data_IF_278364639783
#
_entry.id   IF_278364639783
#
_cell.length_a   1.000
_cell.length_b   1.000
_cell.length_c   1.000
_cell.angle_alpha   90.00
_cell.angle_beta   90.00
_cell.angle_gamma   90.00
#
_symmetry.space_group_name_H-M   'P 1'
#
loop_
_entity.id
_entity.type
_entity.pdbx_description
1 polymer ?
#
# COMPACT_ATOMS: atom_id res chain seq x y z
N UNK A 1 -9.25 -5.43 -23.86
CA UNK A 1 -9.34 -4.03 -23.82
C UNK A 1 -7.68 -3.30 -24.67
N UNK A 2 -8.26 -3.02 -25.70
CA UNK A 2 -7.27 -1.87 -26.56
C UNK A 2 -6.98 -0.38 -25.92
N UNK A 3 -5.72 0.04 -25.32
CA UNK A 3 -5.90 1.11 -24.78
C UNK A 3 -5.66 2.28 -26.08
N UNK A 4 -6.22 3.10 -25.64
CA UNK A 4 -6.69 4.63 -26.69
C UNK A 4 -5.31 5.55 -26.86
N UNK A 5 -4.95 5.89 -28.05
CA UNK A 5 -3.68 6.39 -28.23
C UNK A 5 -3.19 7.36 -27.92
N UNK A 6 -4.35 7.96 -26.76
CA UNK A 6 -3.71 9.55 -25.85
C UNK A 6 -3.21 8.79 -24.61
N UNK A 7 -4.27 7.71 -24.17
CA UNK A 7 -3.33 6.76 -22.81
C UNK A 7 -2.52 6.07 -23.06
N UNK A 8 -2.17 5.77 -24.39
CA UNK A 8 -1.07 4.89 -24.72
C UNK A 8 0.20 6.09 -24.75
N UNK A 9 0.03 7.07 -25.11
CA UNK A 9 1.29 8.11 -25.09
C UNK A 9 1.32 8.77 -23.78
N UNK A 10 0.72 9.01 -22.56
CA UNK A 10 0.81 9.29 -21.19
C UNK A 10 1.24 7.71 -20.59
N UNK A 11 0.89 6.88 -21.00
CA UNK A 11 1.54 6.00 -19.87
C UNK A 11 2.61 5.23 -20.42
N UNK A 12 2.97 5.26 -21.73
CA UNK A 12 4.27 4.73 -22.09
C UNK A 12 5.05 5.96 -22.90
N UNK A 13 5.94 7.36 -22.49
CA UNK A 13 6.44 8.05 -23.20
C UNK A 13 8.01 7.67 -23.66
N UNK A 14 7.82 6.77 -23.17
CA UNK A 14 9.30 6.13 -23.52
C UNK A 14 9.33 5.10 -24.35
N UNK A 15 8.61 4.48 -24.55
CA UNK A 15 8.39 3.13 -25.50
C UNK A 15 8.53 1.95 -24.32
N UNK A 16 8.31 2.09 -22.94
CA UNK A 16 7.99 1.12 -22.05
C UNK A 16 7.50 1.65 -21.06
N UNK A 17 6.17 0.57 -20.00
CA UNK A 17 5.55 0.87 -19.03
C UNK A 17 6.43 1.26 -17.92
N UNK A 18 6.61 2.49 -17.42
CA UNK A 18 7.85 2.25 -16.02
C UNK A 18 6.84 2.42 -14.82
N UNK A 19 6.74 1.93 -14.05
CA UNK A 19 6.38 1.56 -12.55
C UNK A 19 6.67 1.68 -11.63
N UNK A 20 6.63 2.11 -10.76
CA UNK A 20 6.74 2.31 -9.52
C UNK A 20 6.35 1.93 -8.64
N UNK A 21 7.56 0.98 -7.80
CA UNK A 21 7.30 -0.35 -6.82
C UNK A 21 7.55 0.20 -5.13
N UNK A 22 6.69 0.08 -4.25
CA UNK A 22 6.70 -0.39 -2.56
C UNK A 22 7.27 -1.54 -2.88
N UNK A 23 8.69 -1.81 -2.24
CA UNK A 23 9.02 -2.89 -2.20
C UNK A 23 8.99 -2.83 -0.60
N UNK A 24 8.87 -2.10 0.36
CA UNK A 24 8.48 -2.46 1.74
C UNK A 24 7.07 -2.63 2.27
N UNK A 25 6.17 -2.81 1.39
CA UNK A 25 4.91 -3.72 1.60
C UNK A 25 5.38 -5.05 1.31
N UNK A 26 5.64 -6.15 2.03
CA UNK A 26 5.68 -7.45 1.75
C UNK A 26 4.29 -7.98 1.26
N UNK A 27 3.26 -7.71 1.37
CA UNK A 27 1.80 -8.24 1.03
C UNK A 27 1.83 -7.87 -0.48
N UNK A 28 2.22 -7.32 -0.70
CA UNK A 28 2.04 -6.91 -2.97
C UNK A 28 3.38 -6.85 -3.30
N UNK A 29 4.96 -7.56 -2.61
CA UNK A 29 5.97 -7.49 -3.39
C UNK A 29 6.26 -8.76 -2.47
N UNK A 30 6.69 -9.98 -3.29
CA UNK A 30 7.37 -11.51 -2.83
C UNK A 30 8.93 -11.75 -3.77
N UNK A 31 9.68 -12.25 -3.50
CA UNK A 31 10.53 -11.83 -2.06
C UNK A 31 10.76 -10.33 -2.05
N UNK A 32 10.84 -9.12 -0.86
CA UNK A 32 10.76 -7.55 -0.94
C UNK A 32 12.49 -7.71 -1.19
N UNK A 33 13.22 -8.23 -1.76
CA UNK A 33 14.37 -7.83 -1.77
C UNK A 33 14.61 -7.01 -2.85
N UNK A 34 15.63 -5.47 -2.94
CA UNK A 34 15.54 -4.38 -3.60
C UNK A 34 16.59 -4.88 -5.02
N UNK A 35 16.94 -6.09 -4.75
CA UNK A 35 17.77 -6.71 -6.22
C UNK A 35 17.20 -8.38 -6.55
N UNK A 36 16.31 -8.79 -6.22
CA UNK A 36 15.40 -9.90 -6.78
C UNK A 36 15.70 -9.23 -8.48
N UNK A 37 16.16 -10.41 -9.36
CA UNK A 37 15.75 -10.36 -10.78
C UNK A 37 14.36 -10.82 -11.14
N UNK A 38 14.07 -11.29 -10.76
CA UNK A 38 12.31 -11.28 -11.30
C UNK A 38 11.49 -11.16 -10.00
N UNK A 39 10.91 -10.00 -9.42
CA UNK A 39 10.43 -9.53 -8.57
C UNK A 39 8.63 -10.22 -8.71
N UNK A 40 8.14 -10.75 -7.35
CA UNK A 40 6.52 -11.35 -7.63
C UNK A 40 5.95 -10.50 -6.70
N UNK A 41 4.89 -10.51 -6.94
CA UNK A 41 3.85 -10.10 -5.85
C UNK A 41 2.45 -9.42 -6.96
N UNK A 42 1.31 -9.58 -5.98
CA UNK A 42 0.19 -8.83 -6.17
C UNK A 42 0.47 -7.36 -7.60
N UNK A 43 1.01 -6.59 -7.05
CA UNK A 43 1.21 -5.36 -8.10
C UNK A 43 1.69 -5.57 -8.94
N UNK A 44 3.04 -6.34 -8.84
CA UNK A 44 4.15 -6.27 -10.54
C UNK A 44 3.27 -7.56 -11.33
N UNK A 45 2.22 -8.29 -10.64
CA UNK A 45 1.49 -9.21 -11.43
C UNK A 45 0.44 -8.43 -12.36
N UNK A 46 0.04 -7.41 -11.29
CA UNK A 46 -1.21 -6.46 -12.39
C UNK A 46 0.36 -5.38 -13.40
N UNK A 47 0.94 -4.66 -12.96
CA UNK A 47 1.66 -4.28 -13.63
C UNK A 47 2.22 -4.68 -15.38
N UNK A 48 2.52 -6.40 -14.67
CA UNK A 48 2.63 -7.20 -16.12
C UNK A 48 1.48 -7.06 -17.04
N UNK A 49 0.49 -7.25 -16.66
CA UNK A 49 -0.74 -7.25 -16.83
C UNK A 49 -1.17 -5.76 -18.25
N UNK A 50 -1.26 -5.11 -17.01
CA UNK A 50 -1.27 -3.69 -17.52
C UNK A 50 0.03 -3.81 -18.90
N UNK A 51 0.64 -3.82 -18.77
CA UNK A 51 2.35 -3.59 -19.78
C UNK A 51 1.86 -4.49 -21.09
N UNK A 52 1.26 -5.74 -20.94
CA UNK A 52 0.82 -6.51 -21.66
C UNK A 52 -0.39 -5.95 -22.65
N UNK A 53 -1.29 -4.96 -21.75
CA UNK A 53 -2.30 -4.83 -22.44
C UNK A 53 -2.01 -3.66 -23.18
N UNK A 54 -0.72 -2.94 -22.78
CA UNK A 54 -0.30 -1.86 -23.71
C UNK A 54 0.18 -2.30 -24.83
N UNK A 55 0.79 -3.62 -25.38
CA UNK A 55 2.13 -3.80 -25.67
C UNK A 55 3.04 -3.34 -26.17
N UNK A 56 3.67 -3.21 -24.43
CA UNK A 56 4.64 -2.66 -24.27
C UNK A 56 5.97 -3.69 -23.24
N UNK A 57 7.12 -3.22 -23.20
CA UNK A 57 7.78 -4.28 -21.80
C UNK A 57 7.38 -2.89 -20.42
N UNK A 58 7.48 -3.49 -19.45
CA UNK A 58 7.47 -3.20 -18.13
C UNK A 58 8.97 -3.02 -17.37
N UNK A 59 9.06 -1.69 -17.09
CA UNK A 59 10.55 -1.52 -16.42
C UNK A 59 9.74 -1.19 -15.02
N UNK A 60 10.80 -1.64 -13.77
CA UNK A 60 10.23 -1.55 -12.37
C UNK A 60 11.41 -0.42 -11.85
N UNK A 61 10.88 0.47 -11.44
CA UNK A 61 11.46 1.48 -10.36
C UNK A 61 11.21 1.25 -8.91
N UNK A 62 12.39 0.54 -8.05
CA UNK A 62 11.90 -0.09 -6.52
C UNK A 62 12.41 1.19 -6.08
N UNK A 63 11.39 0.97 -4.79
CA UNK A 63 11.80 1.74 -3.92
C UNK A 63 11.06 1.38 -2.50
N UNK A 64 12.40 1.51 -1.04
CA UNK A 64 11.83 0.86 0.04
C UNK A 64 10.91 0.53 1.13
N UNK A 65 10.05 2.19 0.81
CA UNK A 65 8.64 2.18 1.48
C UNK A 65 7.85 3.10 0.16
N UNK A 66 6.64 3.13 1.28
CA UNK A 66 5.14 4.03 0.14
C UNK A 66 5.82 5.89 -0.24
N UNK A 67 5.95 5.74 1.30
CA UNK A 67 6.89 7.32 1.03
C UNK A 67 7.75 7.64 -0.10
N UNK A 68 8.65 6.91 0.21
CA UNK A 68 9.69 7.08 -0.94
C UNK A 68 9.04 6.82 -2.66
N UNK A 69 7.96 6.04 -2.91
CA UNK A 69 7.48 5.74 -3.70
C UNK A 69 6.74 7.35 -4.57
N UNK A 70 6.16 7.43 -3.46
CA UNK A 70 4.95 8.79 -3.47
C UNK A 70 5.63 10.38 -3.73
N UNK A 71 7.13 10.60 -3.02
CA UNK A 71 8.03 11.31 -2.81
C UNK A 71 8.50 11.37 -4.37
N UNK A 72 8.84 10.60 -4.99
CA UNK A 72 9.26 9.92 -6.50
C UNK A 72 8.65 10.91 -7.53
N UNK A 73 7.50 10.83 -7.19
CA UNK A 73 6.22 11.47 -8.38
C UNK A 73 6.74 12.66 -9.24
N UNK A 74 7.61 13.38 -8.66
CA UNK A 74 8.35 14.63 -9.01
C UNK A 74 9.26 14.50 -9.94
N UNK A 75 9.85 13.22 -9.83
CA UNK A 75 10.92 13.29 -10.51
C UNK A 75 10.77 12.70 -11.96
N UNK A 76 9.11 12.32 -12.38
CA UNK A 76 9.23 11.92 -13.64
C UNK A 76 9.61 10.52 -14.06
N UNK A 77 9.89 9.45 -13.31
CA UNK A 77 10.62 8.02 -13.09
C UNK A 77 10.09 7.20 -13.32
N UNK A 78 9.18 7.66 -13.18
CA UNK A 78 7.63 6.73 -13.58
C UNK A 78 6.16 6.86 -13.60
N UNK A 79 5.44 6.43 -14.63
CA UNK A 79 4.27 6.68 -14.70
C UNK A 79 3.17 6.31 -14.65
N UNK A 80 3.46 4.87 -13.56
CA UNK A 80 2.10 4.17 -12.93
C UNK A 80 2.61 4.01 -11.51
N UNK A 81 1.99 3.89 -10.55
CA UNK A 81 2.51 3.41 -9.35
C UNK A 81 1.37 2.41 -8.72
N UNK A 82 1.26 2.07 -7.38
CA UNK A 82 0.83 1.11 -7.03
C UNK A 82 0.96 1.42 -5.47
N UNK A 83 -0.15 2.20 -4.67
CA UNK A 83 -0.13 2.84 -3.72
C UNK A 83 -1.24 2.61 -2.54
N UNK A 84 -1.15 2.98 -1.57
CA UNK A 84 -2.54 3.14 -0.83
C UNK A 84 -2.98 4.49 -0.95
N UNK A 85 -4.18 4.74 -1.89
CA UNK A 85 -4.70 5.91 -1.91
C UNK A 85 -4.73 6.85 -0.94
N UNK A 86 -4.86 7.93 -0.58
CA UNK A 86 -4.98 8.93 0.31
C UNK A 86 -4.48 10.35 0.24
N UNK A 87 -5.86 11.32 0.28
CA UNK A 87 -5.52 12.76 0.60
C UNK A 87 -4.56 13.48 0.08
N UNK A 88 -3.98 13.28 0.93
CA UNK A 88 -2.66 13.97 0.72
C UNK A 88 -1.98 13.18 -0.26
N UNK A 89 -1.40 12.58 -0.84
CA UNK A 89 -0.82 11.81 -1.97
C UNK A 89 -1.49 12.24 -3.63
N UNK A 90 -3.27 12.25 -3.63
CA UNK A 90 -4.43 13.08 -4.19
C UNK A 90 -3.76 13.79 -5.01
N UNK A 91 -2.84 15.29 -4.16
CA UNK A 91 -2.75 16.60 -4.66
C UNK A 91 -1.63 16.29 -5.80
N UNK A 92 -0.69 15.04 -5.96
CA UNK A 92 0.02 15.09 -6.83
C UNK A 92 0.19 14.04 -8.02
N UNK A 93 -1.32 12.71 -7.52
CA UNK A 93 -1.69 11.60 -8.40
C UNK A 93 -3.08 11.72 -8.64
N UNK A 94 -3.12 10.47 -9.76
CA UNK A 94 -4.86 10.42 -9.75
C UNK A 94 -4.93 8.76 -9.36
N UNK A 95 -5.81 8.55 -8.81
CA UNK A 95 -5.63 7.53 -8.37
C UNK A 95 -7.10 6.97 -8.86
N UNK A 96 -6.98 5.71 -9.32
CA UNK A 96 -8.25 4.77 -9.60
C UNK A 96 -9.20 4.33 -7.90
N UNK A 97 -10.42 3.62 -8.45
CA UNK A 97 -10.99 2.23 -7.00
C UNK A 97 -9.50 1.97 -6.40
N UNK A 98 -9.53 1.81 -5.75
CA UNK A 98 -8.93 0.84 -5.03
C UNK A 98 -9.03 -0.77 -5.75
N UNK A 99 -7.96 -1.50 -5.72
CA UNK A 99 -8.14 -3.35 -6.00
C UNK A 99 -8.14 -4.16 -5.22
N UNK A 100 -7.70 -3.84 -3.81
CA UNK A 100 -7.67 -4.90 -3.03
C UNK A 100 -7.66 -3.70 -1.68
N UNK A 101 -7.83 -4.20 -0.72
CA UNK A 101 -8.07 -3.89 0.68
C UNK A 101 -7.02 -4.59 1.96
N UNK A 102 -6.99 -3.90 2.46
CA UNK A 102 -6.16 -4.15 3.83
C UNK A 102 -6.11 -3.54 4.79
N UNK A 103 -6.51 -4.78 6.11
CA UNK A 103 -7.11 -3.78 7.06
C UNK A 103 -5.58 -3.31 8.16
N UNK A 104 -5.63 -2.43 8.84
CA UNK A 104 -5.05 -1.64 9.75
C UNK A 104 -5.63 -1.42 10.86
N UNK A 105 -4.40 -2.21 11.64
CA UNK A 105 -4.93 -1.66 13.52
C UNK A 105 -3.79 -1.55 14.18
N UNK A 106 -3.86 -2.37 15.85
CA UNK A 106 -2.80 -1.89 16.68
C UNK A 106 -2.48 -3.51 17.21
N UNK A 107 -1.28 -3.75 17.46
CA UNK A 107 -0.31 -4.39 18.82
C UNK A 107 -0.50 -3.61 19.27
N UNK A 108 -0.53 -4.63 20.42
CA UNK A 108 -0.29 -3.76 21.81
C UNK A 108 0.43 -4.52 22.74
N UNK A 109 1.81 -4.49 23.92
CA UNK A 109 2.36 -5.14 24.69
C UNK A 109 1.39 -5.99 25.56
N UNK A 110 2.46 -7.32 26.22
CA UNK A 110 1.67 -8.14 26.61
C UNK A 110 1.53 -7.87 27.92
N UNK A 111 0.81 -7.91 28.53
CA UNK A 111 0.14 -7.02 29.88
C UNK A 111 -0.85 -5.96 29.83
N UNK A 112 -0.92 -4.92 28.44
CA UNK A 112 -1.53 -3.61 27.99
C UNK A 112 -3.06 -4.07 28.82
N UNK A 113 -3.85 -3.00 29.23
CA UNK A 113 -4.73 -2.68 29.88
C UNK A 113 -5.86 -2.19 28.43
N UNK A 114 -5.15 -1.86 27.26
CA UNK A 114 -6.12 -1.58 25.55
C UNK A 114 -6.18 -2.86 25.63
N UNK A 115 -7.96 -2.62 25.01
CA UNK A 115 -8.91 -3.52 24.66
C UNK A 115 -9.41 -3.60 23.44
N UNK A 116 -9.56 -2.05 23.20
CA UNK A 116 -9.89 -1.31 21.55
C UNK A 116 -9.04 -0.64 21.16
N UNK A 117 -9.20 -0.73 19.57
CA UNK A 117 -8.96 0.43 18.94
C UNK A 117 -9.05 1.49 19.60
N UNK A 118 -10.18 2.12 20.38
CA UNK A 118 -10.61 3.16 20.61
C UNK A 118 -10.16 4.09 21.31
N UNK A 119 -9.39 2.50 22.67
CA UNK A 119 -8.20 2.90 23.25
C UNK A 119 -7.18 3.16 23.20
N UNK A 120 -6.93 3.72 22.17
CA UNK A 120 -5.33 4.03 22.03
C UNK A 120 -5.45 5.86 21.85
N UNK A 121 -6.40 6.17 21.57
CA UNK A 121 -5.95 7.43 21.04
C UNK A 121 -6.46 8.69 22.45
N UNK A 122 -5.46 8.25 23.22
CA UNK A 122 -5.27 8.87 24.57
C UNK A 122 -4.31 9.67 24.71
N UNK A 123 -3.93 10.84 25.98
CA UNK A 123 -3.19 11.46 25.96
C UNK A 123 -2.37 10.70 26.69
N UNK A 124 -0.97 10.90 26.83
CA UNK A 124 0.17 10.29 27.29
C UNK A 124 0.41 9.08 26.13
N UNK A 125 -0.20 8.09 25.42
CA UNK A 125 -0.02 7.21 24.67
C UNK A 125 1.19 7.33 23.69
N UNK A 126 1.67 6.94 23.30
CA UNK A 126 2.92 6.36 22.19
C UNK A 126 2.43 5.51 20.99
N UNK A 127 2.65 5.58 19.88
CA UNK A 127 2.02 4.79 19.13
C UNK A 127 3.39 4.43 18.07
N UNK A 128 4.09 3.51 17.73
CA UNK A 128 5.10 3.30 16.82
C UNK A 128 4.38 3.33 15.70
N UNK A 129 4.83 3.73 14.26
CA UNK A 129 3.99 3.37 13.33
C UNK A 129 5.16 3.48 12.32
N UNK A 130 5.27 2.81 10.70
CA UNK A 130 5.98 3.65 9.86
C UNK A 130 5.55 4.53 9.20
N UNK A 131 6.77 5.33 8.99
CA UNK A 131 6.80 6.89 8.81
C UNK A 131 5.90 6.82 7.00
N UNK A 132 5.33 8.00 6.55
CA UNK A 132 4.62 8.12 5.54
C UNK A 132 3.91 6.87 4.87
N UNK A 133 3.68 5.87 5.41
CA UNK A 133 2.50 5.10 5.11
C UNK A 133 1.08 5.31 5.13
N UNK A 134 0.48 4.86 4.29
CA UNK A 134 -0.72 5.28 4.36
C UNK A 134 -1.57 5.14 5.52
N UNK A 135 -1.27 4.54 6.47
CA UNK A 135 -2.00 4.10 7.89
C UNK A 135 -1.44 5.60 8.47
N UNK A 136 -0.09 5.96 8.42
CA UNK A 136 0.34 6.84 9.14
C UNK A 136 -0.15 8.61 8.87
N UNK A 137 -0.53 8.38 7.21
CA UNK A 137 -1.34 9.78 6.61
C UNK A 137 -2.73 9.95 7.44
N UNK A 138 -3.00 8.46 7.51
CA UNK A 138 -4.69 8.19 8.40
C UNK A 138 -4.74 8.56 9.86
N UNK A 139 -3.77 7.93 10.32
CA UNK A 139 -3.46 8.58 11.87
C UNK A 139 -3.57 9.76 11.83
N UNK A 140 -2.26 10.47 11.06
CA UNK A 140 -2.33 11.79 11.43
C UNK A 140 -3.10 12.97 11.33
N UNK A 141 -4.14 12.42 10.42
CA UNK A 141 -5.31 13.45 10.54
C UNK A 141 -6.14 12.73 11.81
N UNK A 142 -6.32 11.51 11.84
CA UNK A 142 -7.53 11.43 13.09
C UNK A 142 -7.69 11.28 14.27
N UNK A 143 -6.41 10.82 14.32
CA UNK A 143 -5.52 10.83 16.00
C UNK A 143 -5.82 12.26 16.96
N UNK A 144 -6.02 12.51 17.94
CA UNK A 144 -6.37 13.48 18.65
C UNK A 144 -5.87 13.73 19.78
N UNK A 145 -5.49 13.03 20.35
CA UNK A 145 -4.65 13.00 22.06
C UNK A 145 -2.73 12.07 22.16
N UNK A 146 -3.02 10.93 21.10
CA UNK A 146 -1.93 10.10 21.17
C UNK A 146 -0.82 10.55 20.23
N UNK A 147 -0.06 10.28 20.91
CA UNK A 147 1.47 10.62 19.83
C UNK A 147 2.29 9.26 18.81
N UNK A 148 2.55 10.21 17.43
CA UNK A 148 3.02 9.28 16.54
C UNK A 148 4.29 8.97 16.68
N UNK A 149 5.21 7.96 16.93
CA UNK A 149 6.48 7.64 17.11
C UNK A 149 6.42 7.05 15.77
N UNK A 150 7.92 8.01 14.62
CA UNK A 150 7.73 7.39 13.54
C UNK A 150 9.12 6.41 13.29
N UNK A 151 9.14 5.42 12.52
CA UNK A 151 10.07 5.02 11.87
C UNK A 151 10.14 4.57 10.20
N UNK A 152 11.90 4.44 9.85
CA UNK A 152 11.91 4.10 8.49
C UNK A 152 10.75 3.41 7.76
N UNK A 153 11.10 2.04 8.15
CA UNK A 153 10.11 0.81 7.90
C UNK A 153 9.91 0.27 8.94
N UNK A 154 8.56 -1.14 8.34
CA UNK A 154 8.02 -1.58 9.52
C UNK A 154 8.88 -2.34 10.40
N UNK A 155 9.76 -3.25 10.23
CA UNK A 155 11.20 -3.64 11.37
C UNK A 155 11.66 -2.82 12.57
N UNK A 156 11.85 -1.47 11.61
CA UNK A 156 12.59 -0.46 12.68
C UNK A 156 11.33 0.42 13.86
N UNK A 157 10.22 0.20 13.38
CA UNK A 157 8.85 0.36 13.84
C UNK A 157 8.81 -0.68 15.14
N UNK A 158 8.56 -1.50 14.70
CA UNK A 158 8.67 -2.88 15.56
C UNK A 158 9.71 -2.90 16.78
N UNK A 159 10.79 -2.73 16.44
CA UNK A 159 12.29 -2.61 17.03
C UNK A 159 11.75 -1.47 18.26
N UNK A 160 11.79 0.12 17.50
CA UNK A 160 11.16 0.94 18.67
C UNK A 160 10.11 0.37 19.92
N UNK A 161 8.63 -0.01 19.12
CA UNK A 161 7.88 -0.74 19.75
C UNK A 161 8.73 -1.36 21.09
N UNK A 162 8.89 -1.96 20.82
CA UNK A 162 9.56 -3.19 22.00
C UNK A 162 10.72 -2.47 22.61
N UNK A 163 11.50 -2.38 21.96
CA UNK A 163 12.69 -1.25 23.46
C UNK A 163 12.30 -0.18 23.85
N UNK A 164 11.11 0.91 23.24
CA UNK A 164 11.10 1.97 23.99
C UNK A 164 9.96 1.72 24.93
N UNK A 165 9.21 0.79 24.84
CA UNK A 165 7.76 0.10 25.65
C UNK A 165 6.84 1.03 25.07
N UNK A 166 6.67 1.03 23.86
CA UNK A 166 5.49 2.35 23.19
C UNK A 166 3.66 1.20 23.60
N UNK A 167 3.17 2.31 23.92
CA UNK A 167 1.55 1.77 24.17
C UNK A 167 0.67 0.83 22.95
N UNK A 168 1.49 1.20 21.56
CA UNK A 168 0.99 -0.01 20.67
C UNK A 168 1.84 0.51 19.56
N UNK A 169 1.52 -0.69 18.44
CA UNK A 169 2.27 -0.74 17.14
C UNK A 169 1.25 -0.86 16.26
N UNK A 170 1.16 0.50 15.21
CA UNK A 170 0.21 0.98 14.09
C UNK A 170 0.76 0.23 12.76
N UNK A 171 0.06 -0.90 12.19
CA UNK A 171 0.77 -1.28 10.96
C UNK A 171 -0.87 -2.17 10.41
N UNK A 172 -0.73 -3.26 9.07
CA UNK A 172 -1.27 -3.32 8.36
C UNK A 172 -1.08 -5.20 9.27
N UNK A 173 -2.85 -5.75 9.18
CA UNK A 173 -2.54 -6.46 10.19
C UNK A 173 -2.02 -8.08 10.08
N UNK A 174 -1.85 -8.41 8.67
CA UNK A 174 -1.21 -9.36 8.47
C UNK A 174 0.29 -9.41 8.85
N UNK A 175 0.88 -8.11 9.12
CA UNK A 175 2.45 -7.99 9.44
C UNK A 175 1.99 -7.82 10.84
N UNK A 176 1.08 -7.05 11.62
CA UNK A 176 1.07 -7.57 13.17
C UNK A 176 1.18 -8.81 13.50
N UNK A 177 0.04 -9.73 12.63
CA UNK A 177 0.05 -11.29 12.83
C UNK A 177 1.88 -11.83 12.95
N UNK A 178 2.28 -11.47 11.95
CA UNK A 178 4.24 -11.89 12.13
C UNK A 178 4.93 -11.52 13.35
N UNK A 179 4.39 -10.33 13.15
CA UNK A 179 5.07 -9.31 14.90
C UNK A 179 5.24 -9.97 15.91
N UNK A 180 3.36 -10.25 16.35
CA UNK A 180 3.19 -10.45 17.16
C UNK A 180 3.67 -12.10 17.84
N UNK A 181 3.77 -12.89 16.74
CA UNK A 181 5.09 -14.08 17.02
C UNK A 181 6.20 -13.95 17.83
N UNK A 182 7.02 -12.45 17.03
CA UNK A 182 8.11 -12.12 18.15
C UNK A 182 8.13 -11.73 19.41
N UNK A 183 7.06 -11.18 19.65
CA UNK A 183 6.75 -10.74 20.86
C UNK A 183 6.20 -11.92 21.70
N UNK A 184 5.86 -12.69 21.79
CA UNK A 184 4.85 -13.53 23.09
C UNK A 184 4.17 -13.03 24.26
N UNK A 185 2.79 -13.22 24.18
CA UNK A 185 2.11 -12.51 24.88
C UNK A 185 1.51 -11.35 24.58
N UNK A 186 1.94 -10.48 23.30
CA UNK A 186 1.32 -9.54 22.88
C UNK A 186 -0.15 -9.83 21.89
N UNK A 187 -1.23 -8.62 22.20
CA UNK A 187 -2.43 -8.80 21.42
C UNK A 187 -2.44 -7.91 20.11
N UNK A 188 -2.96 -8.31 18.85
CA UNK A 188 -3.71 -7.63 18.11
C UNK A 188 -5.03 -7.20 18.51
N UNK A 189 -5.22 -5.92 18.66
CA UNK A 189 -6.85 -5.07 18.91
C UNK A 189 -8.06 -5.65 18.20
N UNK A 190 -8.54 -6.24 18.54
CA UNK A 190 -10.06 -6.69 17.44
C UNK A 190 -10.46 -5.09 16.63
N UNK A 191 -10.88 -5.56 15.55
CA UNK A 191 -11.47 -4.03 14.85
C UNK A 191 -10.22 -3.92 13.80
N UNK A 192 -10.21 -2.67 13.09
CA UNK A 192 -9.76 -1.82 12.54
C UNK A 192 -9.69 -0.22 12.94
N UNK A 193 -8.65 0.44 12.85
CA UNK A 193 -8.59 2.08 12.59
C UNK A 193 -9.35 2.11 11.53
N UNK A 194 -8.78 1.50 10.09
CA UNK A 194 -8.63 1.87 8.68
C UNK A 194 -8.83 0.58 8.01
N UNK A 195 -9.30 1.05 6.79
CA UNK A 195 -8.43 0.23 5.74
C UNK A 195 -7.84 0.35 4.66
N UNK A 196 -6.59 0.26 4.32
CA UNK A 196 -5.80 0.70 3.20
C UNK A 196 -6.41 0.67 2.04
N UNK A 197 -6.54 1.33 0.88
CA UNK A 197 -7.25 1.27 -0.07
C UNK A 197 -5.84 1.05 -1.14
N UNK A 198 -5.34 -0.13 -1.47
CA UNK A 198 -4.51 -0.01 -2.47
C UNK A 198 -4.71 -0.05 -3.92
N UNK A 199 -4.63 1.20 -4.71
CA UNK A 199 -5.07 1.21 -5.73
C UNK A 199 -4.03 1.72 -6.75
N UNK A 200 -4.04 1.97 -8.02
CA UNK A 200 -2.98 2.59 -9.39
C UNK A 200 -3.17 3.44 -9.45
N UNK A 201 -1.82 4.21 -9.55
CA UNK A 201 -2.68 5.60 -9.58
C UNK A 201 -1.21 6.01 -10.86
N UNK A 202 -1.36 7.30 -11.52
CA UNK A 202 -0.51 7.97 -12.51
C UNK A 202 -0.20 9.78 -11.94
N UNK A 203 0.80 10.29 -12.39
CA UNK A 203 1.24 11.75 -12.19
C UNK A 203 0.09 12.21 -12.50
N UNK A 204 -0.37 13.48 -11.61
CA UNK A 204 -1.49 14.21 -11.70
C UNK A 204 -1.35 14.90 -13.45
N UNK A 205 -3.02 14.95 -14.45
CA UNK A 205 -2.40 15.77 -15.41
C UNK A 205 -2.61 14.74 -16.63
N UNK A 206 -2.87 13.47 -15.95
CA UNK A 206 -2.48 12.53 -17.00
C UNK A 206 -4.08 11.88 -17.43
N UNK A 207 -4.66 12.25 -17.89
CA UNK A 207 -6.42 12.11 -17.81
C UNK A 207 -6.78 11.12 -18.44
N UNK A 208 -6.11 11.16 -20.08
CA UNK A 208 -6.37 9.72 -20.73
C UNK A 208 -5.72 8.33 -19.91
N UNK A 209 -4.74 9.06 -19.06
CA UNK A 209 -4.02 7.56 -18.58
C UNK A 209 -4.90 6.96 -17.60
N UNK A 210 -5.34 8.27 -16.72
CA UNK A 210 -6.42 7.71 -15.50
C UNK A 210 -7.22 7.28 -15.92
N UNK A 211 -8.09 7.74 -17.12
CA UNK A 211 -9.38 7.08 -17.34
C UNK A 211 -8.70 5.74 -17.63
N UNK A 212 -7.91 5.09 -18.42
CA UNK A 212 -7.96 3.95 -18.60
C UNK A 212 -7.25 2.87 -17.83
N UNK A 213 -6.51 3.50 -16.32
CA UNK A 213 -6.55 2.97 -15.81
C UNK A 213 -7.64 2.75 -14.83
N UNK A 214 -8.87 3.69 -14.71
CA UNK A 214 -10.01 3.12 -14.34
C UNK A 214 -10.71 2.02 -14.52
N UNK A 215 -10.84 2.06 -15.68
CA UNK A 215 -11.77 0.62 -16.30
C UNK A 215 -10.48 -0.21 -16.74
N UNK A 216 -9.34 -0.42 -16.40
CA UNK A 216 -8.22 -1.61 -16.41
C UNK A 216 -8.71 -2.36 -14.75
N UNK A 217 -8.75 -1.33 -13.55
CA UNK A 217 -9.26 -2.02 -12.45
C UNK A 217 -10.15 -2.66 -12.31
N UNK A 218 -11.06 -2.19 -12.75
CA UNK A 218 -12.69 -3.06 -13.00
C UNK A 218 -12.42 -3.89 -13.73
N UNK A 219 -12.16 -4.21 -14.54
CA UNK A 219 -11.50 -4.94 -14.96
C UNK A 219 -10.72 -6.56 -14.71
N UNK A 220 -10.05 -5.61 -14.31
CA UNK A 220 -8.78 -7.00 -13.62
C UNK A 220 -9.22 -7.37 -12.21
N UNK A 221 -10.61 -6.67 -11.52
CA UNK A 221 -11.11 -7.19 -10.62
C UNK A 221 -12.31 -8.26 -10.92
N UNK A 222 -13.66 -7.69 -11.76
CA UNK A 222 -14.10 -8.51 -12.41
C UNK A 222 -14.12 -9.62 -12.97
N UNK A 223 -13.00 -9.63 -13.74
CA UNK A 223 -12.47 -10.62 -14.58
C UNK A 223 -11.41 -11.94 -13.40
N UNK A 224 -11.34 -11.60 -12.09
CA UNK A 224 -11.00 -12.67 -11.28
C UNK A 224 -9.22 -12.32 -11.00
N UNK A 225 -8.67 -11.63 -11.80
CA UNK A 225 -7.41 -11.64 -11.92
C UNK A 225 -6.40 -11.25 -11.33
N UNK A 226 -7.18 -10.05 -10.10
CA UNK A 226 -6.97 -9.52 -8.65
C UNK A 226 -6.54 -10.87 -7.70
N UNK A 227 -8.11 -11.45 -7.96
CA UNK A 227 -8.04 -12.94 -6.94
C UNK A 227 -7.05 -13.46 -7.07
N UNK A 228 -6.87 -14.25 -8.39
CA UNK A 228 -5.93 -15.24 -8.96
C UNK A 228 -4.03 -14.75 -8.48
N UNK A 229 -4.22 -13.43 -8.60
CA UNK A 229 -2.79 -12.85 -8.42
C UNK A 229 -2.80 -13.06 -6.62
N UNK A 230 -3.55 -12.98 -5.72
CA UNK A 230 -3.78 -13.00 -4.34
C UNK A 230 -3.32 -14.30 -4.05
N UNK A 231 -3.78 -15.15 -4.86
CA UNK A 231 -3.49 -16.89 -4.65
C UNK A 231 -1.86 -17.33 -5.05
N UNK A 232 -1.87 -17.14 -6.11
CA UNK A 232 -0.24 -17.20 -6.85
C UNK A 232 0.79 -16.55 -6.22
N UNK A 233 0.45 -15.68 -5.42
CA UNK A 233 1.73 -15.09 -4.32
C UNK A 233 1.33 -15.38 -2.94
N UNK A 234 0.17 -16.26 -3.02
CA UNK A 234 0.26 -17.00 -1.18
C UNK A 234 -0.04 -15.40 -0.47
N UNK A 235 -0.88 -14.50 -0.91
CA UNK A 235 -0.81 -13.32 0.44
C UNK A 235 -1.88 -13.90 1.42
N UNK A 236 -1.73 -13.54 2.26
CA UNK A 236 -3.30 -13.86 3.28
C UNK A 236 -3.42 -12.56 4.06
N UNK A 237 -4.84 -12.19 4.61
CA UNK A 237 -5.20 -11.41 5.53
C UNK A 237 -5.50 -9.77 4.62
N UNK A 238 -5.43 -9.90 2.56
CA UNK A 238 -5.99 -9.18 2.26
C UNK A 238 -7.49 -9.35 1.56
N UNK A 239 -7.81 -8.53 0.74
CA UNK A 239 -9.73 -8.80 0.24
C UNK A 239 -9.41 -8.33 -0.72
N UNK A 240 -10.04 -8.19 -2.27
CA UNK A 240 -10.54 -7.69 -3.64
C UNK A 240 -11.05 -6.64 -2.89
N UNK A 241 -10.84 -5.54 -3.55
CA UNK A 241 -11.34 -4.25 -3.10
C UNK A 241 -13.27 -4.13 -4.17
N UNK A 242 -14.42 -3.94 -3.20
CA UNK A 242 -15.70 -3.85 -4.13
C UNK A 242 -15.32 -2.87 -5.78
N UNK A 243 -16.34 -3.86 -6.27
CA UNK A 243 -16.57 -2.43 -7.63
C UNK A 243 -16.54 -0.91 -7.37
N UNK A 244 -15.57 -0.43 -7.85
CA UNK A 244 -15.74 1.16 -7.81
C UNK A 244 -17.31 1.61 -8.20
N UNK A 245 -17.59 3.02 -8.22
CA UNK A 245 -18.76 3.71 -8.21
C UNK A 245 -18.48 3.78 -9.89
N UNK A 246 -20.02 3.13 -10.59
CA UNK A 246 -20.26 3.13 -12.20
C UNK A 246 -19.59 4.80 -12.40
N UNK A 247 -18.83 5.19 -13.89
CA UNK A 247 -18.46 5.92 -14.45
C UNK A 247 -19.69 6.81 -14.37
#
# INVERSE_FOLDING_TARGET
MSAPAAAQAELTPTGKLRVGINFGNELLTVPSTMNDPEPRGVALDLARELARRLGVAVEFHRYPSAGSTADSVRTGVWDVAFLGAEPQRANEMTFTAPYLEIEATYLVPPGSPLKTVADVDRAGHRIAITAKSAYDLYLSRTLKQATLVREQNADAAFELFVRDKLDALASLKPRLVADAHKLPGSRILDGRFTAVQQAVCTPKGRDAAAQFLREFVEDVKASGLVAKAIEKNNVRGVSVAPAGPTP
#
